data_IF_050823228628
#
_entry.id   IF_050823228628
#
_cell.length_a   1.000
_cell.length_b   1.000
_cell.length_c   1.000
_cell.angle_alpha   90.00
_cell.angle_beta   90.00
_cell.angle_gamma   90.00
#
_symmetry.space_group_name_H-M   'P 1'
#
loop_
_entity.id
_entity.type
_entity.pdbx_description
1 polymer ?
#
# COMPACT_ATOMS: atom_id res chain seq x y z
N UNK A 1 9.88 31.65 -2.80
CA UNK A 1 10.57 30.77 -2.50
C UNK A 1 10.09 29.45 -1.17
N UNK A 2 9.25 28.78 -2.17
CA UNK A 2 8.14 27.75 -0.84
C UNK A 2 9.08 26.69 -0.91
N UNK A 3 9.69 26.47 0.61
CA UNK A 3 9.90 25.33 1.50
C UNK A 3 8.76 24.66 1.52
N UNK A 4 7.56 24.31 1.06
CA UNK A 4 6.82 23.45 1.44
C UNK A 4 7.52 21.75 1.31
N UNK A 5 8.30 21.23 2.36
CA UNK A 5 8.41 19.65 3.01
C UNK A 5 7.36 19.15 2.63
N UNK A 6 7.17 18.48 1.43
CA UNK A 6 6.10 17.47 1.24
C UNK A 6 6.41 16.39 1.93
N UNK A 7 5.72 15.83 2.81
CA UNK A 7 5.61 15.00 4.16
C UNK A 7 6.25 13.76 3.07
N UNK A 8 7.20 13.06 3.78
CA UNK A 8 8.02 11.69 3.13
C UNK A 8 6.90 10.70 3.49
N UNK A 9 5.99 11.03 4.11
CA UNK A 9 4.81 9.90 4.66
C UNK A 9 3.52 10.04 3.38
N UNK A 10 2.94 8.97 3.20
CA UNK A 10 1.95 8.94 2.50
C UNK A 10 0.28 9.52 3.20
N UNK A 11 -0.15 10.64 2.41
CA UNK A 11 -1.13 11.34 2.57
C UNK A 11 -2.32 10.28 2.66
N UNK A 12 -3.53 9.83 3.63
CA UNK A 12 -4.00 8.90 3.82
C UNK A 12 -3.79 7.59 4.94
N UNK A 13 -2.33 7.19 4.73
CA UNK A 13 -2.01 6.24 5.60
C UNK A 13 -0.74 6.71 6.51
N UNK A 14 -1.34 6.87 7.58
CA UNK A 14 -0.45 7.01 8.47
C UNK A 14 0.32 6.24 9.31
N UNK A 15 0.30 4.98 9.41
CA UNK A 15 0.82 4.10 10.80
C UNK A 15 1.07 2.69 9.72
N UNK A 16 2.02 1.84 10.44
CA UNK A 16 2.01 0.55 9.94
C UNK A 16 0.72 -0.25 10.33
N UNK A 17 0.02 0.27 11.40
CA UNK A 17 -0.91 0.01 11.45
C UNK A 17 -2.64 0.16 11.52
N UNK A 18 -2.56 1.13 10.39
CA UNK A 18 -2.83 1.63 9.44
C UNK A 18 -4.07 0.72 8.56
N UNK A 19 -4.34 -0.18 8.81
CA UNK A 19 -4.83 -1.52 8.64
C UNK A 19 -5.84 -2.81 9.23
N UNK A 20 -6.61 -3.22 8.25
CA UNK A 20 -7.52 -4.33 9.26
C UNK A 20 -6.32 -5.22 9.52
N UNK A 21 -6.53 -5.55 10.72
CA UNK A 21 -6.00 -6.68 11.71
C UNK A 21 -5.94 -8.47 10.81
N UNK A 22 -6.62 -8.40 10.28
CA UNK A 22 -6.48 -10.00 9.64
C UNK A 22 -5.33 -10.18 8.49
N UNK A 23 -5.14 -8.38 8.00
CA UNK A 23 -4.14 -8.76 7.30
C UNK A 23 -2.40 -9.03 8.00
N UNK A 24 -2.46 -8.77 8.76
CA UNK A 24 -1.22 -9.13 10.34
C UNK A 24 -1.31 -10.82 10.16
N UNK A 25 -2.70 -10.84 10.81
CA UNK A 25 -2.50 -12.49 11.26
C UNK A 25 -2.52 -13.71 9.61
N UNK A 26 -3.31 -12.91 8.57
CA UNK A 26 -2.71 -13.86 7.62
C UNK A 26 -1.20 -13.24 6.65
N UNK A 27 -0.68 -12.57 7.10
CA UNK A 27 0.89 -11.90 6.50
C UNK A 27 1.42 -13.28 7.72
N UNK A 28 0.95 -13.33 9.15
CA UNK A 28 1.85 -14.65 9.92
C UNK A 28 1.79 -15.78 9.30
N UNK A 29 0.19 -16.10 8.90
CA UNK A 29 0.52 -17.34 8.49
C UNK A 29 0.75 -17.69 7.24
N UNK A 30 0.88 -16.74 5.85
CA UNK A 30 1.48 -17.09 4.93
C UNK A 30 2.92 -17.24 5.22
N UNK A 31 3.64 -16.46 5.88
CA UNK A 31 5.25 -16.41 6.33
C UNK A 31 5.54 -17.85 6.85
N UNK A 32 4.71 -18.64 7.77
CA UNK A 32 4.79 -19.33 8.25
C UNK A 32 4.79 -20.60 7.36
N UNK A 33 3.48 -20.38 6.62
CA UNK A 33 3.27 -21.81 5.71
C UNK A 33 3.52 -22.01 4.37
N UNK A 34 3.96 -21.16 3.67
CA UNK A 34 3.78 -20.49 2.56
C UNK A 34 5.15 -19.35 1.89
N UNK A 35 6.22 -19.23 2.62
CA UNK A 35 6.88 -18.65 2.37
C UNK A 35 7.56 -17.65 0.85
N UNK A 36 7.23 -18.60 -0.12
CA UNK A 36 7.76 -18.72 -1.39
C UNK A 36 6.75 -18.87 -2.26
N UNK A 37 5.49 -18.68 -1.81
CA UNK A 37 4.57 -18.55 -3.04
C UNK A 37 4.23 -17.45 -3.13
N UNK A 38 4.48 -17.35 -4.74
CA UNK A 38 4.09 -15.95 -5.41
C UNK A 38 2.58 -15.59 -5.52
N UNK A 39 2.03 -14.48 -5.31
CA UNK A 39 0.75 -14.08 -6.06
C UNK A 39 0.50 -13.14 -6.27
N UNK A 40 -0.57 -12.68 -7.21
CA UNK A 40 -0.50 -11.31 -7.65
C UNK A 40 -2.59 -10.89 -7.20
N UNK A 41 -2.59 -9.74 -7.31
CA UNK A 41 -4.07 -9.07 -6.46
C UNK A 41 -3.99 -7.98 -7.61
N UNK A 42 -5.56 -8.08 -8.62
CA UNK A 42 -5.49 -6.91 -9.33
C UNK A 42 -6.87 -6.13 -8.53
N UNK A 43 -6.65 -4.65 -8.85
CA UNK A 43 -7.78 -3.57 -8.44
C UNK A 43 -9.28 -4.04 -9.68
N UNK A 44 -10.12 -3.76 -9.05
CA UNK A 44 -11.60 -3.69 -9.86
C UNK A 44 -12.62 -2.69 -9.50
N UNK A 45 -12.80 -1.56 -10.09
CA UNK A 45 -13.54 -0.68 -9.90
C UNK A 45 -15.06 -1.10 -10.12
N UNK A 46 -16.18 -1.94 -9.44
CA UNK A 46 -16.99 -2.47 -9.44
C UNK A 46 -18.20 -0.89 -9.86
N UNK A 47 -18.31 0.04 -9.76
CA UNK A 47 -19.28 1.39 -9.90
C UNK A 47 -18.16 2.01 -11.34
N UNK A 48 -17.81 1.58 -12.44
CA UNK A 48 -17.25 2.03 -13.79
C UNK A 48 -17.45 3.77 -14.08
N UNK A 49 -19.11 3.73 -13.93
CA UNK A 49 -18.92 5.56 -14.14
C UNK A 49 -18.49 6.39 -12.52
N UNK A 50 -17.71 5.42 -11.79
CA UNK A 50 -16.67 6.65 -10.76
C UNK A 50 -15.52 6.49 -11.13
N UNK A 51 -14.80 7.40 -12.43
CA UNK A 51 -13.72 7.38 -12.68
C UNK A 51 -12.90 8.67 -12.19
N UNK A 52 -11.48 8.28 -12.12
CA UNK A 52 -10.64 8.85 -11.25
C UNK A 52 -10.47 10.11 -12.92
N UNK A 53 -9.81 11.55 -11.83
CA UNK A 53 -8.80 12.59 -12.97
C UNK A 53 -7.84 11.73 -13.08
N UNK A 54 -7.11 12.45 -14.17
CA UNK A 54 -5.51 11.81 -14.31
C UNK A 54 -4.68 12.70 -13.30
N UNK A 55 -5.10 14.10 -12.46
CA UNK A 55 -4.52 14.32 -11.80
C UNK A 55 -4.56 14.01 -10.31
N UNK A 56 -6.18 13.03 -10.33
CA UNK A 56 -6.32 12.06 -8.52
C UNK A 56 -5.23 10.97 -9.21
N UNK A 57 -4.83 10.45 -10.32
CA UNK A 57 -4.47 9.31 -10.52
C UNK A 57 -2.89 9.11 -10.40
N UNK A 58 -2.51 10.51 -10.64
CA UNK A 58 -0.65 11.19 -10.45
C UNK A 58 -0.61 11.47 -8.79
N UNK A 59 -2.03 11.81 -8.24
CA UNK A 59 -1.62 11.95 -6.93
C UNK A 59 -2.09 10.70 -6.19
N UNK A 60 -2.11 9.61 -6.56
CA UNK A 60 -2.57 8.37 -6.32
C UNK A 60 -0.89 7.24 -6.26
N UNK A 61 -0.48 7.82 -7.53
CA UNK A 61 0.98 7.59 -7.67
C UNK A 61 2.06 7.52 -6.51
N UNK A 62 1.48 9.12 -6.90
CA UNK A 62 3.08 9.42 -5.38
C UNK A 62 2.19 9.25 -4.40
N UNK A 63 1.08 9.15 -3.75
CA UNK A 63 1.26 8.48 -2.47
C UNK A 63 1.31 6.70 -1.94
N UNK A 64 1.21 5.86 -3.46
CA UNK A 64 1.95 4.48 -3.68
C UNK A 64 3.16 4.33 -3.08
N UNK A 65 3.69 5.47 -4.05
CA UNK A 65 5.68 5.54 -3.69
C UNK A 65 5.96 5.79 -2.14
N UNK A 66 5.31 6.58 -1.35
CA UNK A 66 5.48 6.86 -0.17
C UNK A 66 4.83 5.77 0.76
N UNK A 67 4.47 4.73 0.38
CA UNK A 67 3.90 3.67 1.14
C UNK A 67 5.42 2.86 1.63
N UNK A 68 6.50 2.77 0.63
CA UNK A 68 7.82 2.09 1.05
C UNK A 68 8.52 3.19 2.05
N UNK A 69 7.85 3.92 2.78
CA UNK A 69 8.50 5.02 3.46
C UNK A 69 7.68 4.61 4.89
N UNK A 70 6.67 3.49 5.17
CA UNK A 70 5.81 3.02 5.96
C UNK A 70 6.81 2.12 6.71
N UNK A 71 7.35 2.13 8.05
CA UNK A 71 8.14 1.21 9.11
C UNK A 71 6.82 0.86 10.41
N UNK A 72 7.23 -0.27 10.74
CA UNK A 72 6.49 -0.47 12.06
C UNK A 72 7.01 0.07 13.11
N UNK A 73 6.68 0.89 13.65
CA UNK A 73 7.29 1.82 14.76
C UNK A 73 7.68 0.33 15.70
N UNK A 74 8.36 1.31 16.87
CA UNK A 74 8.39 0.95 18.53
C UNK A 74 7.34 0.29 19.12
N UNK A 75 6.33 1.61 18.73
CA UNK A 75 5.49 1.53 19.74
C UNK A 75 4.33 0.82 19.37
N UNK A 76 4.11 1.08 18.56
CA UNK A 76 3.02 -0.17 17.49
C UNK A 76 3.36 -1.61 18.10
N UNK A 77 5.26 -2.10 17.92
CA UNK A 77 5.73 -3.40 17.90
C UNK A 77 5.00 -4.03 19.29
N UNK A 78 5.15 -3.13 20.38
CA UNK A 78 5.22 -2.84 21.74
C UNK A 78 3.32 -3.44 21.89
N UNK A 79 2.44 -2.51 21.33
CA UNK A 79 1.13 -2.79 21.00
C UNK A 79 0.62 -4.39 20.26
N UNK A 80 1.43 -4.42 19.75
CA UNK A 80 0.92 -5.47 18.87
C UNK A 80 1.79 -7.24 19.93
N UNK A 81 2.77 -6.87 20.35
CA UNK A 81 3.35 -7.74 21.46
C UNK A 81 2.41 -8.18 22.29
N UNK A 82 1.69 -7.18 23.24
CA UNK A 82 1.09 -7.21 24.27
C UNK A 82 -0.56 -7.54 23.73
N UNK A 83 -0.83 -6.92 23.26
CA UNK A 83 -2.20 -7.08 22.20
C UNK A 83 -2.82 -8.38 21.43
N UNK A 84 -2.27 -8.52 20.50
CA UNK A 84 -1.99 -9.45 19.74
C UNK A 84 -1.40 -10.72 20.20
N UNK A 85 -1.52 -11.17 21.56
CA UNK A 85 -0.86 -12.81 22.08
C UNK A 85 -0.24 -13.76 20.43
N UNK A 86 -1.39 -13.62 20.02
CA UNK A 86 -1.16 -14.98 19.13
C UNK A 86 -0.74 -14.74 17.90
N UNK A 87 0.45 -13.42 17.60
CA UNK A 87 0.87 -13.14 17.00
C UNK A 87 2.64 -13.26 17.27
N UNK A 88 3.37 -14.70 16.85
CA UNK A 88 4.40 -15.30 17.77
C UNK A 88 5.57 -14.10 17.33
N UNK A 89 6.64 -14.31 17.92
CA UNK A 89 7.55 -13.57 18.19
C UNK A 89 8.50 -13.35 17.15
N UNK A 90 8.86 -14.68 16.00
CA UNK A 90 9.53 -15.04 15.13
C UNK A 90 9.07 -13.55 13.95
N UNK A 91 7.49 -13.96 13.71
CA UNK A 91 6.42 -13.12 12.82
C UNK A 91 7.15 -11.09 13.72
N UNK A 92 6.75 -11.03 14.48
CA UNK A 92 6.81 -9.72 15.44
C UNK A 92 8.75 -8.89 15.01
N UNK A 93 9.29 -9.98 14.93
CA UNK A 93 10.96 -9.84 14.78
C UNK A 93 10.72 -9.35 13.06
N UNK A 94 10.30 -10.41 12.02
CA UNK A 94 9.99 -10.51 11.07
C UNK A 94 9.64 -8.42 10.43
N UNK A 95 8.46 -8.13 11.54
CA UNK A 95 8.10 -6.88 10.97
C UNK A 95 8.75 -5.78 11.50
N UNK A 96 9.73 -5.73 12.49
CA UNK A 96 10.55 -4.69 12.72
C UNK A 96 11.46 -4.33 10.94
N UNK A 97 11.87 -5.00 10.52
CA UNK A 97 12.51 -5.55 9.37
C UNK A 97 12.16 -5.18 8.23
N UNK A 98 10.57 -5.56 8.23
CA UNK A 98 9.87 -5.45 7.36
C UNK A 98 9.44 -4.34 6.84
N UNK A 99 9.54 -3.86 5.35
CA UNK A 99 9.82 -2.69 4.40
C UNK A 99 8.52 -3.06 3.30
N UNK A 100 7.69 -2.27 3.00
CA UNK A 100 7.02 -2.53 1.56
C UNK A 100 7.83 -1.82 0.49
N UNK A 101 7.70 -2.49 -0.90
CA UNK A 101 8.05 -1.99 -1.78
C UNK A 101 7.72 -2.03 -2.97
N UNK A 102 6.75 -0.90 -2.79
CA UNK A 102 5.85 -0.26 -3.82
C UNK A 102 6.41 -0.32 -5.53
N UNK A 103 7.56 0.29 -5.35
CA UNK A 103 8.46 0.28 -6.93
C UNK A 103 8.41 -1.17 -7.49
N UNK A 104 8.46 -2.42 -7.41
CA UNK A 104 8.68 -3.61 -7.55
C UNK A 104 7.71 -4.65 -7.75
N UNK A 105 6.22 -3.69 -6.26
CA UNK A 105 5.61 -4.84 -6.32
C UNK A 105 4.55 -4.42 -7.18
N UNK A 106 4.29 -2.91 -7.33
CA UNK A 106 3.18 -1.97 -7.92
C UNK A 106 2.96 -1.54 -9.43
N UNK A 107 1.88 -2.75 -10.12
CA UNK A 107 1.92 -1.92 -11.53
C UNK A 107 0.70 -0.68 -11.58
N UNK A 108 0.67 0.62 -11.83
CA UNK A 108 -0.04 1.45 -11.65
C UNK A 108 -0.30 2.08 -13.05
N UNK A 109 -1.43 1.98 -13.90
CA UNK A 109 -1.72 2.53 -15.21
C UNK A 109 -3.13 3.44 -15.27
N UNK A 110 -3.39 4.77 -16.27
CA UNK A 110 -4.12 4.95 -16.36
C UNK A 110 -5.00 5.37 -17.46
N UNK A 111 -5.92 4.56 -18.07
CA UNK A 111 -6.26 5.01 -19.66
C UNK A 111 -7.44 6.09 -19.78
N UNK A 112 -7.42 6.72 -20.08
CA UNK A 112 -8.18 7.97 -20.23
C UNK A 112 -9.29 8.05 -21.50
N UNK A 113 -11.12 8.13 -21.00
CA UNK A 113 -11.69 7.83 -21.94
C UNK A 113 -11.51 8.58 -23.42
N UNK A 114 -11.16 10.07 -22.68
CA UNK A 114 -10.74 10.70 -24.27
C UNK A 114 -9.49 11.95 -23.52
N UNK A 115 -8.59 11.47 -24.51
CA UNK A 115 -7.16 12.07 -24.15
C UNK A 115 -6.76 13.01 -25.33
N UNK A 116 -6.83 14.28 -24.23
CA UNK A 116 -6.42 15.29 -24.13
C UNK A 116 -5.31 16.04 -23.57
N UNK A 117 -4.77 14.73 -22.86
CA UNK A 117 -3.58 15.41 -22.01
C UNK A 117 -3.74 16.17 -21.26
N UNK A 118 -5.00 16.44 -20.68
CA UNK A 118 -5.36 17.26 -19.29
C UNK A 118 -5.61 16.57 -17.96
N UNK A 119 -5.75 17.19 -17.02
CA UNK A 119 -5.68 17.14 -15.46
C UNK A 119 -6.45 16.85 -15.30
N UNK A 120 -8.17 17.09 -15.89
CA UNK A 120 -9.30 16.91 -15.83
C UNK A 120 -9.79 15.79 -16.04
N UNK A 121 -8.92 14.91 -17.10
CA UNK A 121 -9.12 14.09 -18.07
C UNK A 121 -9.71 12.70 -17.24
N UNK A 122 -10.83 12.68 -17.31
CA UNK A 122 -11.62 11.45 -16.56
C UNK A 122 -10.96 9.69 -17.49
N UNK A 123 -10.42 8.83 -16.73
CA UNK A 123 -10.16 7.60 -17.24
C UNK A 123 -10.58 6.49 -16.65
N UNK A 124 -10.28 4.93 -16.85
CA UNK A 124 -9.93 3.91 -15.84
C UNK A 124 -8.55 3.79 -15.46
N UNK A 125 -8.28 3.61 -14.26
CA UNK A 125 -7.48 2.98 -13.50
C UNK A 125 -7.39 1.65 -12.93
N UNK A 126 -5.75 1.12 -13.66
CA UNK A 126 -5.53 -0.13 -13.54
C UNK A 126 -4.51 -0.19 -12.45
N UNK A 127 -4.59 -1.11 -11.34
CA UNK A 127 -3.74 -1.41 -10.36
C UNK A 127 -3.41 -3.01 -10.37
N UNK A 128 -2.34 -3.31 -10.42
CA UNK A 128 -1.84 -4.99 -10.16
C UNK A 128 -0.64 -4.67 -8.87
N UNK A 129 -0.57 -5.63 -8.23
CA UNK A 129 0.02 -5.98 -7.04
C UNK A 129 0.80 -7.31 -7.31
N UNK A 130 2.14 -7.59 -7.40
CA UNK A 130 2.94 -8.63 -7.64
C UNK A 130 3.82 -9.05 -6.98
N UNK A 131 4.11 -10.12 -6.14
CA UNK A 131 5.09 -10.14 -4.94
C UNK A 131 5.37 -11.63 -5.29
N UNK A 132 6.57 -11.75 -3.79
CA UNK A 132 6.21 -13.00 -2.89
C UNK A 132 5.67 -12.84 -1.64
#
# INVERSE_FOLDING_TARGET
MDFYATSQYPEGVISFLDTDLYKLTMQCAVLKYFPTVRVTYAFKNRTPEKKLSRAAFRWLQHQISKLGNIALKDEEFRFLQNTCTYLNQPYLNFLKEFRLDPRNQIEATFVADDDKGKDEDLGEVNLVVKGL
#
